data_IF_760127349626
#
_entry.id   IF_760127349626
#
_cell.length_a   1.000
_cell.length_b   1.000
_cell.length_c   1.000
_cell.angle_alpha   90.00
_cell.angle_beta   90.00
_cell.angle_gamma   90.00
#
_symmetry.space_group_name_H-M   'P 1'
#
loop_
_entity.id
_entity.type
_entity.pdbx_description
1 polymer ?
#
# COMPACT_ATOMS: atom_id res chain seq x y z
N UNK A 1 -1.30 -56.82 -19.34
CA UNK A 1 -0.40 -57.27 -18.09
C UNK A 1 1.10 -56.67 -18.04
N UNK A 2 1.42 -55.99 -17.33
CA UNK A 2 0.92 -55.57 -15.65
C UNK A 2 1.37 -53.63 -15.72
N UNK A 3 0.29 -52.97 -15.60
CA UNK A 3 0.57 -51.75 -14.35
C UNK A 3 1.91 -51.09 -14.34
N UNK A 4 1.49 -49.65 -15.14
CA UNK A 4 2.38 -48.75 -14.63
C UNK A 4 2.39 -48.22 -12.80
N UNK A 5 3.37 -47.97 -12.71
CA UNK A 5 3.71 -47.63 -11.30
C UNK A 5 3.10 -46.29 -10.75
N UNK A 6 2.71 -45.74 -10.64
CA UNK A 6 2.15 -44.35 -10.32
C UNK A 6 2.82 -43.89 -9.19
N UNK A 7 3.95 -43.36 -9.14
CA UNK A 7 4.20 -42.97 -7.78
C UNK A 7 3.54 -41.15 -7.50
N UNK A 8 2.78 -42.00 -6.09
CA UNK A 8 1.99 -40.27 -5.68
C UNK A 8 2.47 -39.95 -4.76
N UNK A 9 3.28 -39.15 -4.89
CA UNK A 9 3.88 -38.17 -3.89
C UNK A 9 3.04 -37.82 -3.25
N UNK A 10 3.16 -38.29 -1.81
CA UNK A 10 2.22 -37.92 -0.51
C UNK A 10 2.21 -36.47 -0.56
N UNK A 11 1.41 -35.84 -0.24
CA UNK A 11 0.75 -34.43 0.04
C UNK A 11 1.41 -34.22 1.23
N UNK A 12 2.30 -34.01 1.83
CA UNK A 12 2.92 -33.85 3.22
C UNK A 12 2.20 -33.33 4.05
N UNK A 13 1.52 -33.45 5.37
CA UNK A 13 0.48 -33.02 6.17
C UNK A 13 1.48 -31.07 6.53
N UNK A 14 0.14 -30.33 6.23
CA UNK A 14 0.71 -29.30 6.19
C UNK A 14 1.72 -28.35 7.00
N UNK A 15 2.59 -28.19 6.85
CA UNK A 15 3.19 -27.83 7.32
C UNK A 15 2.95 -25.84 7.05
N UNK A 16 2.44 -25.59 8.07
CA UNK A 16 2.73 -23.62 8.97
C UNK A 16 3.58 -22.91 8.20
N UNK A 17 3.50 -21.90 6.96
CA UNK A 17 5.01 -21.46 6.84
C UNK A 17 5.26 -20.21 7.71
N UNK A 18 6.22 -20.38 8.09
CA UNK A 18 7.23 -19.45 8.66
C UNK A 18 7.03 -17.82 8.29
N UNK A 19 7.74 -16.84 8.93
CA UNK A 19 7.86 -15.35 8.33
C UNK A 19 8.91 -15.06 6.77
N UNK A 20 9.99 -16.16 6.99
CA UNK A 20 11.18 -16.51 6.09
C UNK A 20 10.82 -17.04 4.95
N UNK A 21 9.63 -17.92 5.48
CA UNK A 21 8.77 -18.88 4.36
C UNK A 21 7.93 -18.36 3.34
N UNK A 22 7.02 -17.31 4.29
CA UNK A 22 5.92 -16.25 3.49
C UNK A 22 6.89 -15.43 2.78
N UNK A 23 8.21 -14.93 3.24
CA UNK A 23 8.55 -14.14 2.53
C UNK A 23 9.32 -14.47 1.05
N UNK A 24 9.69 -16.08 1.26
CA UNK A 24 10.23 -16.44 0.38
C UNK A 24 9.58 -16.95 -0.93
N UNK A 25 8.03 -17.59 -0.19
CA UNK A 25 6.80 -17.70 -1.14
C UNK A 25 6.60 -16.56 -1.95
N UNK A 26 6.54 -15.37 -1.21
CA UNK A 26 6.12 -14.03 -2.16
C UNK A 26 7.37 -13.80 -3.07
N UNK A 27 8.54 -14.40 -2.95
CA UNK A 27 9.79 -13.48 -4.02
C UNK A 27 9.57 -14.81 -5.59
N UNK A 28 9.04 -15.49 -5.10
CA UNK A 28 9.22 -17.01 -5.94
C UNK A 28 7.40 -16.92 -6.76
N UNK A 29 6.76 -16.01 -6.37
CA UNK A 29 5.23 -15.77 -7.20
C UNK A 29 5.24 -15.17 -8.61
N UNK A 30 6.36 -13.89 -8.99
CA UNK A 30 6.17 -13.20 -10.18
C UNK A 30 7.24 -14.31 -11.11
N UNK A 31 8.34 -15.70 -10.60
CA UNK A 31 9.27 -16.25 -11.29
C UNK A 31 8.04 -17.85 -11.88
N UNK A 32 7.11 -18.02 -10.90
CA UNK A 32 5.93 -19.23 -11.52
C UNK A 32 5.13 -18.95 -12.37
N UNK A 33 5.26 -17.82 -12.75
CA UNK A 33 3.88 -17.13 -13.48
C UNK A 33 4.42 -15.78 -14.52
N UNK A 34 5.90 -15.79 -15.08
CA UNK A 34 6.05 -14.49 -15.68
C UNK A 34 5.62 -14.39 -16.83
N UNK A 35 4.83 -15.18 -17.66
CA UNK A 35 4.28 -14.45 -18.65
C UNK A 35 3.05 -13.27 -18.22
N UNK A 36 2.29 -13.65 -16.44
CA UNK A 36 1.74 -12.68 -16.64
C UNK A 36 1.71 -11.77 -15.73
N UNK A 37 2.77 -12.19 -14.26
CA UNK A 37 3.12 -11.22 -13.11
C UNK A 37 4.39 -10.25 -13.89
N UNK A 38 5.23 -10.48 -14.88
CA UNK A 38 6.08 -9.03 -15.48
C UNK A 38 5.20 -7.96 -16.04
N UNK A 39 3.96 -8.32 -16.98
CA UNK A 39 3.66 -6.96 -17.60
C UNK A 39 2.52 -6.40 -16.44
N UNK A 40 2.06 -7.10 -15.29
CA UNK A 40 1.69 -6.75 -14.01
C UNK A 40 2.09 -5.81 -13.57
N UNK A 41 3.55 -6.08 -13.11
CA UNK A 41 4.25 -5.31 -12.36
C UNK A 41 5.02 -4.46 -12.75
N UNK A 42 4.79 -4.14 -14.59
CA UNK A 42 4.66 -2.93 -15.39
C UNK A 42 4.63 -2.27 -15.17
N UNK A 43 3.10 -2.83 -15.08
CA UNK A 43 1.42 -1.92 -15.27
C UNK A 43 0.91 -1.16 -14.05
N UNK A 44 1.94 -1.95 -13.26
CA UNK A 44 1.40 -0.78 -11.73
C UNK A 44 2.84 -0.04 -11.50
N UNK A 45 3.89 -0.24 -11.90
CA UNK A 45 4.78 0.45 -11.98
C UNK A 45 5.30 1.45 -12.63
N UNK A 46 5.33 1.55 -13.84
CA UNK A 46 5.23 2.36 -14.99
C UNK A 46 4.69 3.73 -14.52
N UNK A 47 3.19 3.83 -14.30
CA UNK A 47 2.40 4.89 -14.21
C UNK A 47 2.74 5.60 -12.99
N UNK A 48 2.81 4.42 -11.62
CA UNK A 48 3.40 4.76 -10.31
C UNK A 48 4.38 5.97 -10.71
N UNK A 49 5.61 5.58 -11.11
CA UNK A 49 7.35 6.25 -11.39
C UNK A 49 7.01 7.30 -12.28
N UNK A 50 6.20 7.32 -13.30
CA UNK A 50 5.93 8.28 -14.22
C UNK A 50 5.25 9.57 -13.28
N UNK A 51 4.88 9.35 -12.62
CA UNK A 51 3.65 10.63 -11.81
C UNK A 51 5.08 10.90 -10.71
N UNK A 52 5.24 9.94 -10.15
CA UNK A 52 6.35 10.45 -8.92
C UNK A 52 7.52 11.30 -9.83
N UNK A 53 8.08 11.16 -10.86
CA UNK A 53 8.76 11.79 -11.47
C UNK A 53 8.23 12.95 -11.90
N UNK A 54 7.21 13.35 -12.30
CA UNK A 54 6.32 14.42 -12.89
C UNK A 54 6.10 15.39 -11.61
N UNK A 55 5.68 14.54 -10.59
CA UNK A 55 5.31 15.18 -9.17
C UNK A 55 6.58 16.52 -9.03
N UNK A 56 8.12 15.41 -8.98
CA UNK A 56 9.12 15.75 -8.64
C UNK A 56 9.63 17.26 -9.34
N UNK A 57 9.66 16.51 -10.82
CA UNK A 57 9.84 17.85 -11.46
C UNK A 57 8.86 18.96 -11.15
N UNK A 58 7.98 18.87 -11.61
CA UNK A 58 6.75 20.15 -11.24
C UNK A 58 6.86 21.12 -9.66
N UNK A 59 6.68 20.19 -8.53
CA UNK A 59 7.06 20.80 -7.59
C UNK A 59 8.30 21.39 -6.75
N UNK A 60 9.17 20.39 -7.49
CA UNK A 60 10.76 20.85 -7.01
C UNK A 60 11.35 22.79 -7.50
N UNK A 61 10.84 23.21 -8.58
CA UNK A 61 10.89 24.66 -8.82
C UNK A 61 10.23 25.74 -8.50
N UNK A 62 8.87 25.30 -8.47
CA UNK A 62 7.85 25.73 -7.27
C UNK A 62 8.19 26.06 -5.30
N UNK A 63 8.55 24.39 -5.22
CA UNK A 63 9.12 24.35 -3.59
C UNK A 63 10.60 25.62 -3.58
N UNK A 64 11.23 25.32 -4.27
CA UNK A 64 12.67 26.24 -4.77
C UNK A 64 11.97 27.68 -4.64
N UNK A 65 11.44 28.21 -5.48
CA UNK A 65 11.02 29.63 -5.55
C UNK A 65 10.68 30.08 -4.57
N UNK A 66 9.47 29.58 -4.07
CA UNK A 66 8.59 29.61 -2.37
C UNK A 66 9.44 29.79 -1.59
N UNK A 67 10.90 29.20 -1.15
CA UNK A 67 11.48 29.17 0.18
C UNK A 67 12.41 30.40 -0.43
N UNK A 68 12.89 30.52 -1.50
CA UNK A 68 14.02 31.63 -2.03
C UNK A 68 12.84 32.92 -1.33
N UNK A 69 11.88 33.23 -2.44
CA UNK A 69 11.49 34.10 -1.59
C UNK A 69 10.41 34.52 -0.50
N UNK A 70 10.49 33.25 0.85
CA UNK A 70 10.64 33.68 2.04
C UNK A 70 11.70 33.80 2.65
N UNK A 71 12.98 33.03 2.18
CA UNK A 71 13.96 33.80 2.67
C UNK A 71 14.21 35.28 2.16
N UNK A 72 14.02 36.11 1.46
CA UNK A 72 14.08 37.32 0.65
C UNK A 72 12.88 37.96 1.43
N UNK A 73 11.64 37.85 1.99
CA UNK A 73 11.01 38.37 2.71
C UNK A 73 11.41 38.30 3.94
N UNK A 74 11.90 37.40 4.78
CA UNK A 74 12.34 37.70 6.23
C UNK A 74 13.51 38.58 6.33
N UNK A 75 14.23 39.07 5.22
CA UNK A 75 15.24 40.06 5.46
C UNK A 75 14.77 41.39 4.92
N UNK A 76 13.71 41.94 4.31
CA UNK A 76 12.91 42.99 3.97
C UNK A 76 11.77 43.95 5.08
N UNK A 77 12.21 45.33 5.43
CA UNK A 77 11.56 45.68 6.14
C UNK A 77 9.73 45.33 5.93
N UNK A 78 8.73 45.24 7.01
CA UNK A 78 7.70 45.48 6.66
C UNK A 78 6.68 46.42 5.99
N UNK A 79 7.40 47.56 6.17
CA UNK A 79 6.77 48.89 5.58
C UNK A 79 6.82 49.86 4.77
N UNK A 80 7.64 48.16 3.43
CA UNK A 80 7.95 48.89 1.99
C UNK A 80 6.75 48.23 1.33
N UNK A 81 6.59 49.03 0.19
CA UNK A 81 5.48 48.54 -1.26
C UNK A 81 6.86 47.28 -1.49
N UNK A 82 7.80 46.85 -1.82
CA UNK A 82 8.16 45.35 -2.10
C UNK A 82 8.03 44.32 -1.15
N UNK A 83 7.97 44.72 0.33
CA UNK A 83 7.42 43.33 0.89
C UNK A 83 6.05 43.07 0.54
N UNK A 84 4.79 44.00 0.45
CA UNK A 84 4.03 43.50 0.55
C UNK A 84 3.20 42.96 -1.25
N UNK A 85 4.63 43.44 -2.16
CA UNK A 85 4.62 43.00 -3.68
C UNK A 85 5.24 41.53 -3.35
N UNK A 86 6.30 41.21 -2.68
CA UNK A 86 6.96 39.73 -2.63
C UNK A 86 5.73 38.94 -1.86
N UNK A 87 5.00 39.48 -0.75
CA UNK A 87 3.82 38.74 0.27
C UNK A 87 2.98 38.25 -0.87
N UNK A 88 2.34 39.06 -1.26
CA UNK A 88 1.58 38.44 -3.06
C UNK A 88 1.82 37.56 -3.79
N UNK A 89 3.53 37.57 -4.18
CA UNK A 89 3.87 36.34 -4.81
C UNK A 89 4.01 35.25 -4.70
N UNK A 90 4.40 35.46 -3.19
CA UNK A 90 4.53 34.10 -2.27
C UNK A 90 3.01 33.17 -2.05
N UNK A 91 2.39 33.98 -1.81
CA UNK A 91 0.75 33.66 -1.63
C UNK A 91 0.32 32.88 -3.03
N UNK A 92 0.74 33.61 -4.29
CA UNK A 92 0.41 32.98 -5.26
C UNK A 92 1.27 31.66 -5.55
N UNK A 93 2.72 31.62 -5.62
CA UNK A 93 3.05 30.82 -5.99
C UNK A 93 2.65 29.23 -4.37
N UNK A 94 2.43 29.89 -3.29
CA UNK A 94 1.70 28.87 -2.73
C UNK A 94 0.62 28.11 -2.79
N UNK A 95 -0.52 29.27 -3.53
CA UNK A 95 -2.00 28.65 -4.25
C UNK A 95 -1.35 27.99 -5.41
N UNK A 96 -0.59 27.66 -6.36
CA UNK A 96 -0.23 26.73 -7.40
C UNK A 96 0.34 26.43 -7.27
N UNK A 97 1.27 25.79 -6.17
CA UNK A 97 1.69 24.44 -5.26
C UNK A 97 1.14 23.77 -4.71
N UNK A 98 -0.02 24.66 -3.78
CA UNK A 98 -0.99 23.39 -3.57
C UNK A 98 -2.13 22.90 -4.57
N UNK A 99 -2.29 23.73 -5.68
CA UNK A 99 -3.49 22.79 -6.38
C UNK A 99 -2.35 22.03 -6.97
N UNK A 100 -1.44 22.01 -7.91
CA UNK A 100 -0.73 21.15 -8.11
C UNK A 100 -0.31 19.63 -7.14
N UNK A 101 0.14 20.25 -6.46
CA UNK A 101 0.34 19.15 -5.36
C UNK A 101 -1.32 18.22 -4.91
N UNK A 102 -1.93 18.87 -4.87
CA UNK A 102 -3.68 18.39 -4.62
C UNK A 102 -3.29 17.16 -5.91
N UNK A 103 -3.35 17.45 -7.16
CA UNK A 103 -3.72 16.62 -8.50
C UNK A 103 -2.64 15.85 -8.10
N UNK A 104 -1.71 15.75 -7.88
CA UNK A 104 -0.71 14.80 -8.58
C UNK A 104 -1.03 14.51 -7.26
N UNK A 105 -0.98 14.22 -6.07
CA UNK A 105 -1.47 13.70 -4.80
C UNK A 105 -2.73 12.69 -5.09
N UNK A 106 -3.65 13.08 -5.43
CA UNK A 106 -5.29 12.21 -6.39
C UNK A 106 -4.95 11.49 -7.25
N UNK A 107 -4.14 11.62 -7.86
CA UNK A 107 -3.49 10.80 -9.35
C UNK A 107 -2.49 9.87 -8.80
N UNK A 108 -2.02 10.12 -8.23
CA UNK A 108 -1.02 8.94 -7.26
C UNK A 108 -1.65 7.93 -6.57
N UNK A 109 -2.72 8.49 -5.50
CA UNK A 109 -3.29 7.70 -4.74
C UNK A 109 -4.28 6.71 -6.11
N UNK A 110 -4.97 7.34 -6.86
CA UNK A 110 -5.90 6.52 -7.67
C UNK A 110 -4.90 5.14 -8.35
N UNK A 111 -3.73 5.64 -8.75
CA UNK A 111 -3.01 4.84 -9.83
C UNK A 111 -2.09 3.63 -8.56
N UNK A 112 -2.01 4.03 -7.47
CA UNK A 112 -1.67 3.09 -6.00
C UNK A 112 -2.44 2.21 -5.76
N UNK A 113 -3.95 2.63 -6.10
CA UNK A 113 -4.84 1.66 -5.71
C UNK A 113 -5.62 0.90 -6.74
N UNK A 114 -5.23 1.10 -8.13
CA UNK A 114 -5.49 0.15 -9.20
C UNK A 114 -4.42 -0.85 -9.24
N UNK A 115 -2.79 -0.17 -8.90
CA UNK A 115 -1.63 -1.41 -8.92
C UNK A 115 -1.69 -2.13 -7.65
N UNK A 116 -2.29 -1.68 -6.29
CA UNK A 116 -2.24 -2.65 -5.41
C UNK A 116 -3.69 -3.76 -5.77
N UNK A 117 -4.39 -3.28 -6.29
CA UNK A 117 -5.76 -4.47 -6.92
C UNK A 117 -4.94 -5.62 -7.62
N UNK A 118 -4.49 -4.97 -9.00
CA UNK A 118 -3.79 -6.12 -9.69
C UNK A 118 -2.80 -6.59 -9.08
N UNK A 119 -1.92 -6.19 -8.45
CA UNK A 119 -0.75 -7.30 -7.87
C UNK A 119 -1.58 -8.27 -7.22
N UNK A 120 -2.00 -7.80 -5.53
CA UNK A 120 -2.72 -8.51 -4.76
C UNK A 120 -3.63 -10.07 -6.04
N UNK A 121 -4.89 -9.47 -6.72
CA UNK A 121 -4.92 -9.95 -7.49
C UNK A 121 -4.45 -11.05 -8.28
N UNK A 122 -3.21 -11.04 -8.85
CA UNK A 122 -2.23 -11.59 -9.74
C UNK A 122 -1.84 -12.38 -8.52
N UNK A 123 -1.12 -12.03 -7.59
CA UNK A 123 -0.49 -13.02 -6.77
C UNK A 123 -1.42 -14.12 -6.08
N UNK A 124 -2.50 -13.42 -5.72
CA UNK A 124 -4.23 -14.38 -5.64
C UNK A 124 -3.96 -15.61 -6.02
N UNK A 125 -4.38 -15.03 -7.74
CA UNK A 125 -4.39 -16.39 -8.21
C UNK A 125 -3.24 -17.67 -8.83
N UNK A 126 -2.04 -16.57 -9.33
CA UNK A 126 -0.74 -17.52 -9.17
C UNK A 126 -0.59 -18.41 -7.81
N UNK A 127 -0.49 -17.80 -6.44
CA UNK A 127 -0.58 -18.61 -5.50
C UNK A 127 -1.24 -19.58 -5.30
N UNK A 128 -2.20 -19.82 -5.95
CA UNK A 128 -3.85 -20.96 -6.18
C UNK A 128 -3.32 -21.77 -7.06
N UNK A 129 -2.33 -21.63 -7.87
CA UNK A 129 -1.93 -22.42 -9.34
C UNK A 129 -3.26 -22.00 -10.23
N UNK A 130 -4.25 -20.75 -10.09
CA UNK A 130 -5.12 -20.40 -11.71
C UNK A 130 -3.81 -19.76 -12.14
N UNK A 131 -4.11 -19.57 -13.48
CA UNK A 131 -3.52 -18.97 -14.62
C UNK A 131 -4.40 -17.99 -15.08
N UNK A 132 -4.45 -16.63 -14.99
CA UNK A 132 -5.18 -15.61 -15.05
C UNK A 132 -4.92 -14.72 -16.23
N UNK A 133 -6.20 -14.68 -17.38
CA UNK A 133 -5.64 -13.93 -18.30
C UNK A 133 -5.65 -12.56 -18.13
N UNK A 134 -4.88 -11.79 -18.81
CA UNK A 134 -4.83 -10.18 -18.66
C UNK A 134 -6.65 -9.52 -18.73
N UNK A 135 -7.32 -10.36 -19.69
CA UNK A 135 -8.53 -10.11 -19.96
C UNK A 135 -9.30 -10.18 -18.61
N UNK A 136 -9.45 -11.22 -17.77
CA UNK A 136 -9.95 -11.53 -16.53
C UNK A 136 -9.52 -10.81 -15.59
N UNK A 137 -8.14 -10.35 -15.89
CA UNK A 137 -7.82 -9.44 -14.64
C UNK A 137 -8.83 -7.77 -14.49
N UNK A 138 -8.63 -7.45 -16.10
CA UNK A 138 -9.09 -6.02 -16.12
C UNK A 138 -10.83 -6.13 -15.99
N UNK A 139 -11.53 -7.35 -16.32
CA UNK A 139 -12.72 -7.30 -15.94
C UNK A 139 -12.96 -8.03 -14.78
N UNK A 140 -12.39 -8.55 -13.93
CA UNK A 140 -12.72 -8.29 -12.40
C UNK A 140 -12.13 -6.91 -11.82
N UNK A 141 -11.11 -6.47 -11.87
CA UNK A 141 -11.28 -5.17 -11.98
C UNK A 141 -12.13 -4.44 -11.70
N UNK A 142 -12.87 -4.38 -12.95
CA UNK A 142 -13.81 -3.00 -13.52
C UNK A 142 -14.83 -3.46 -13.13
N UNK A 143 -15.75 -5.08 -12.18
CA UNK A 143 -16.64 -5.01 -11.61
C UNK A 143 -16.44 -4.74 -10.39
N UNK A 144 -15.07 -4.96 -9.72
CA UNK A 144 -15.36 -5.16 -7.75
C UNK A 144 -14.29 -3.82 -7.72
N UNK A 145 -14.20 -3.20 -8.00
CA UNK A 145 -13.04 -1.57 -7.33
C UNK A 145 -13.50 -1.09 -7.08
N UNK A 146 -15.10 -0.40 -6.77
CA UNK A 146 -15.71 0.18 -5.69
C UNK A 146 -15.53 -0.36 -4.32
N UNK A 147 -15.41 -1.56 -3.98
CA UNK A 147 -15.33 -2.72 -2.72
C UNK A 147 -14.34 -2.20 -2.05
N UNK A 148 -12.76 -2.61 -2.26
CA UNK A 148 -11.64 -2.40 -1.91
C UNK A 148 -11.25 -0.77 -1.94
N UNK A 149 -11.87 -0.10 -3.05
CA UNK A 149 -11.69 1.99 -2.90
C UNK A 149 -12.23 2.02 -1.59
N UNK A 150 -13.76 1.82 -1.13
CA UNK A 150 -14.41 1.97 0.07
C UNK A 150 -13.26 1.50 1.24
N UNK A 151 -12.84 0.48 1.37
CA UNK A 151 -12.13 -0.55 2.33
C UNK A 151 -10.56 0.81 2.60
N UNK A 152 -10.36 1.15 1.53
CA UNK A 152 -9.03 1.77 0.97
C UNK A 152 -9.47 3.48 1.63
N UNK A 153 -10.19 3.90 1.40
CA UNK A 153 -10.87 5.04 1.96
C UNK A 153 -10.61 5.04 3.82
N UNK A 154 -11.63 4.22 4.53
CA UNK A 154 -11.76 3.85 5.54
C UNK A 154 -9.79 3.90 6.19
N UNK A 155 -9.26 2.79 5.53
CA UNK A 155 -8.28 2.47 6.28
C UNK A 155 -7.29 4.22 6.54
N UNK A 156 -7.37 5.14 5.26
CA UNK A 156 -7.12 6.73 5.03
C UNK A 156 -7.31 6.91 6.12
N UNK A 157 -8.69 6.85 6.13
CA UNK A 157 -9.72 7.99 7.37
C UNK A 157 -8.89 7.90 9.35
N UNK A 158 -9.05 6.17 9.02
CA UNK A 158 -8.65 5.98 10.06
C UNK A 158 -7.23 6.08 10.52
N UNK A 159 -6.09 6.04 9.32
CA UNK A 159 -4.13 6.38 9.19
C UNK A 159 -4.75 8.09 9.54
N UNK A 160 -5.48 8.26 9.37
CA UNK A 160 -5.12 10.02 9.62
C UNK A 160 -6.01 10.27 11.18
N UNK A 161 -6.64 9.88 11.18
CA UNK A 161 -7.41 10.16 12.51
C UNK A 161 -6.30 9.84 13.62
N UNK A 162 -6.17 8.35 13.43
CA UNK A 162 -4.68 8.26 14.57
C UNK A 162 -3.78 8.64 14.62
N UNK A 163 -2.97 9.13 13.12
CA UNK A 163 -1.50 9.74 13.32
C UNK A 163 -2.20 11.37 13.77
N UNK A 164 -2.90 12.04 13.81
CA UNK A 164 -3.53 13.38 14.57
C UNK A 164 -3.46 13.40 15.58
N UNK A 165 -4.90 12.26 16.30
CA UNK A 165 -4.35 11.92 17.59
C UNK A 165 -3.48 12.33 18.54
N UNK A 166 -2.71 11.10 17.74
CA UNK A 166 -1.23 10.31 18.28
C UNK A 166 -0.21 12.00 18.63
N UNK A 167 -0.15 12.32 17.54
CA UNK A 167 0.91 13.59 17.47
C UNK A 167 0.41 14.51 18.53
N UNK A 168 -0.91 15.41 18.33
CA UNK A 168 -1.78 15.84 19.24
C UNK A 168 -1.37 15.57 20.99
N UNK A 169 -1.87 14.54 20.95
CA UNK A 169 -1.66 13.87 22.19
C UNK A 169 -0.19 13.84 23.18
N UNK A 170 0.72 13.33 22.48
CA UNK A 170 1.91 13.37 22.66
C UNK A 170 2.93 15.01 22.55
N UNK A 171 2.50 15.95 21.38
CA UNK A 171 2.70 16.78 21.38
C UNK A 171 2.34 17.85 22.54
N UNK A 172 1.29 17.90 23.25
CA UNK A 172 0.16 18.57 24.48
C UNK A 172 1.06 18.24 25.63
N UNK A 173 1.74 16.93 25.76
CA UNK A 173 2.71 16.38 26.64
C UNK A 173 4.09 16.69 27.39
N UNK A 174 4.71 16.76 25.80
CA UNK A 174 5.65 17.72 25.47
C UNK A 174 5.93 18.76 26.11
N UNK A 175 5.22 19.79 25.12
CA UNK A 175 5.18 21.31 25.51
C UNK A 175 4.62 21.21 27.09
N UNK A 176 3.95 20.59 28.17
CA UNK A 176 3.78 20.57 29.45
C UNK A 176 4.85 20.32 30.40
N UNK A 177 5.83 19.66 29.57
CA UNK A 177 7.15 19.05 29.98
C UNK A 177 8.22 19.80 30.93
N UNK A 178 8.02 21.06 30.33
CA UNK A 178 9.23 22.24 31.08
C UNK A 178 10.56 21.83 31.58
N UNK A 179 11.03 20.79 30.71
CA UNK A 179 12.38 20.04 31.05
C UNK A 179 12.01 19.14 32.71
N UNK A 180 10.60 18.38 32.95
CA UNK A 180 10.71 17.11 33.72
C UNK A 180 11.03 16.34 33.05
N UNK A 181 12.12 15.38 33.60
CA UNK A 181 12.49 14.34 33.45
C UNK A 181 11.53 13.76 33.10
N UNK A 182 11.05 13.86 34.09
CA UNK A 182 9.60 12.30 34.27
C UNK A 182 8.15 12.13 33.28
N UNK A 183 8.08 13.90 32.94
CA UNK A 183 7.29 13.94 31.76
C UNK A 183 8.02 13.61 30.07
N UNK A 184 9.08 13.63 30.31
CA UNK A 184 9.56 13.49 28.95
C UNK A 184 9.68 12.22 28.65
N UNK A 185 9.87 11.37 30.07
CA UNK A 185 10.27 9.92 29.63
C UNK A 185 8.90 9.12 29.39
N UNK A 186 7.68 9.63 30.09
CA UNK A 186 6.33 9.27 29.98
C UNK A 186 6.10 9.70 28.61
N UNK A 187 6.04 10.59 27.77
CA UNK A 187 6.13 11.48 26.42
C UNK A 187 7.13 10.08 25.54
N UNK A 188 8.01 9.81 25.88
CA UNK A 188 8.96 8.86 24.59
C UNK A 188 7.99 7.68 24.78
N UNK A 189 7.46 6.95 26.12
CA UNK A 189 7.18 5.91 26.24
C UNK A 189 5.55 5.62 25.78
N UNK A 190 4.71 7.03 25.65
CA UNK A 190 3.69 6.60 24.82
C UNK A 190 3.87 7.19 23.14
N UNK A 191 4.65 7.72 23.04
CA UNK A 191 5.20 7.76 21.49
C UNK A 191 5.58 6.36 21.34
N UNK A 192 6.10 5.41 21.65
CA UNK A 192 6.94 4.30 21.91
C UNK A 192 5.72 3.37 21.60
N UNK A 193 4.61 3.32 22.31
CA UNK A 193 3.46 2.50 22.23
C UNK A 193 2.54 2.74 21.41
N UNK A 194 2.24 4.12 21.11
CA UNK A 194 1.97 4.94 20.21
C UNK A 194 2.51 4.24 18.66
N UNK A 195 4.05 4.33 18.35
CA UNK A 195 4.48 3.46 17.17
C UNK A 195 4.00 2.01 16.96
N UNK A 196 4.10 1.27 18.43
CA UNK A 196 4.12 -0.20 18.43
C UNK A 196 2.46 -0.45 17.87
N UNK A 197 1.44 0.23 18.42
CA UNK A 197 -0.18 -0.06 17.45
C UNK A 197 0.12 0.42 16.27
N UNK A 198 0.55 1.97 15.76
CA UNK A 198 0.16 2.51 15.14
C UNK A 198 0.79 1.11 13.36
N UNK A 199 2.11 0.65 13.97
CA UNK A 199 2.58 -0.77 12.65
C UNK A 199 1.44 -1.98 13.34
N UNK A 200 0.97 -2.32 14.12
CA UNK A 200 -0.15 -3.16 14.77
C UNK A 200 -1.14 -3.02 13.65
N UNK A 201 -2.09 -1.63 13.72
CA UNK A 201 -3.26 -1.23 13.08
C UNK A 201 -2.61 -1.00 11.37
N UNK A 202 -1.61 -0.95 10.76
CA UNK A 202 -0.89 -0.54 9.51
C UNK A 202 -1.00 -2.20 9.06
N UNK A 203 -1.09 -3.56 9.78
CA UNK A 203 -0.94 -4.58 8.87
C UNK A 203 -2.22 -5.25 9.06
N UNK A 204 -3.09 -4.89 10.12
CA UNK A 204 -4.31 -5.09 10.22
C UNK A 204 -5.09 -4.75 9.29
N UNK A 205 -4.72 -3.42 8.67
CA UNK A 205 -5.35 -2.80 7.41
C UNK A 205 -5.16 -2.92 6.53
N UNK A 206 -3.57 -2.94 5.99
CA UNK A 206 -3.26 -3.69 5.29
C UNK A 206 -3.98 -4.76 4.66
N UNK A 207 -3.86 -5.56 5.80
CA UNK A 207 -4.83 -7.55 5.27
C UNK A 207 -6.62 -7.24 4.79
N UNK A 208 -6.75 -6.22 5.82
CA UNK A 208 -8.26 -5.51 5.54
C UNK A 208 -8.45 -5.22 4.53
N UNK A 209 -7.55 -4.88 3.38
CA UNK A 209 -7.73 -4.05 2.29
C UNK A 209 -7.74 -5.08 1.25
N UNK A 210 -6.76 -6.73 1.16
CA UNK A 210 -6.40 -7.82 0.90
C UNK A 210 -7.61 -8.22 0.82
N UNK A 211 -7.99 -8.55 1.87
CA UNK A 211 -9.24 -9.66 2.66
C UNK A 211 -10.32 -8.61 1.34
N UNK A 212 -10.61 -7.63 1.10
CA UNK A 212 -11.88 -7.38 0.63
C UNK A 212 -11.52 -6.75 -1.17
N UNK A 213 -10.04 -7.05 -1.50
CA UNK A 213 -10.11 -8.00 -2.92
C UNK A 213 -10.54 -8.74 -3.36
N UNK A 214 -10.16 -9.85 -2.35
CA UNK A 214 -10.10 -10.92 -2.65
C UNK A 214 -11.46 -12.15 -2.65
N UNK A 215 -11.96 -11.51 -0.97
CA UNK A 215 -13.90 -11.49 -0.72
C UNK A 215 -14.54 -10.76 -1.47
N UNK A 216 -15.47 -11.51 -1.99
CA UNK A 216 -16.57 -10.46 -2.59
C UNK A 216 -17.47 -9.70 -1.39
N UNK A 217 -17.81 -10.33 -0.58
CA UNK A 217 -18.57 -10.13 0.73
C UNK A 217 -18.83 -9.36 1.65
N UNK A 218 -16.89 -8.85 1.91
CA UNK A 218 -16.58 -8.15 2.88
C UNK A 218 -15.74 -6.62 2.14
N UNK A 219 -16.18 -5.53 2.65
CA UNK A 219 -15.62 -4.02 1.74
C UNK A 219 -15.69 -3.38 3.58
N UNK A 220 -14.98 -2.38 3.29
CA UNK A 220 -15.30 -0.78 4.12
C UNK A 220 -14.82 -1.44 5.53
N UNK A 221 -15.43 -1.05 6.49
CA UNK A 221 -15.20 -1.47 8.01
C UNK A 221 -15.15 -2.82 8.25
N UNK A 222 -16.18 -3.42 7.51
CA UNK A 222 -16.50 -4.98 7.89
C UNK A 222 -15.13 -5.85 7.44
N UNK A 223 -14.28 -5.47 6.61
CA UNK A 223 -13.13 -6.08 5.92
C UNK A 223 -11.92 -6.16 6.97
N UNK A 224 -12.16 -4.32 7.46
CA UNK A 224 -11.11 -4.38 8.66
C UNK A 224 -11.29 -4.97 9.54
N UNK A 225 -12.54 -5.19 10.26
CA UNK A 225 -12.90 -5.90 11.43
C UNK A 225 -12.55 -7.58 11.42
N UNK A 226 -12.90 -8.11 10.21
CA UNK A 226 -12.45 -9.20 9.73
C UNK A 226 -11.32 -9.37 9.84
N UNK A 227 -10.54 -8.70 8.98
CA UNK A 227 -9.04 -8.78 9.27
C UNK A 227 -8.40 -9.08 10.46
N UNK A 228 -8.69 -7.90 11.85
CA UNK A 228 -8.46 -8.13 12.92
C UNK A 228 -8.83 -9.26 13.69
N UNK A 229 -9.65 -10.15 12.84
CA UNK A 229 -10.03 -11.54 13.27
C UNK A 229 -9.58 -12.44 12.84
N UNK A 230 -8.97 -12.25 11.67
CA UNK A 230 -8.20 -13.60 10.98
C UNK A 230 -7.32 -13.64 11.25
N UNK A 231 -6.57 -12.18 11.39
CA UNK A 231 -4.83 -12.31 12.25
C UNK A 231 -4.90 -12.77 13.56
N UNK A 232 -5.59 -13.50 13.73
CA UNK A 232 -5.87 -13.92 15.61
C UNK A 232 -5.38 -15.22 15.89
N UNK A 233 -4.50 -15.39 16.49
CA UNK A 233 -3.39 -16.40 16.46
C UNK A 233 -2.42 -16.13 15.60
N UNK A 234 -2.08 -15.61 14.78
CA UNK A 234 -0.81 -15.06 14.37
C UNK A 234 -0.36 -13.72 13.95
N UNK A 235 -0.80 -12.67 14.86
CA UNK A 235 -0.29 -11.61 15.09
C UNK A 235 1.08 -11.15 14.96
N UNK A 236 1.76 -12.19 15.88
CA UNK A 236 3.25 -11.99 15.95
C UNK A 236 3.75 -11.89 14.78
N UNK A 237 3.53 -13.18 14.28
CA UNK A 237 4.06 -13.15 12.38
C UNK A 237 3.67 -11.97 11.76
N UNK A 238 1.94 -11.70 11.53
CA UNK A 238 2.01 -10.36 10.76
C UNK A 238 2.96 -9.13 11.19
N UNK A 239 2.46 -8.82 12.59
CA UNK A 239 3.44 -7.69 13.18
C UNK A 239 4.58 -7.74 13.00
N UNK A 240 5.76 -9.08 12.81
CA UNK A 240 7.01 -8.97 11.85
C UNK A 240 7.09 -8.88 10.75
N UNK A 241 6.15 -9.31 9.79
CA UNK A 241 6.46 -8.76 8.90
C UNK A 241 6.22 -7.13 8.48
N UNK A 242 4.99 -6.93 9.11
CA UNK A 242 5.28 -5.16 9.12
C UNK A 242 6.49 -4.62 9.80
N UNK A 243 6.86 -4.76 10.71
CA UNK A 243 8.52 -4.58 11.07
C UNK A 243 9.71 -4.32 10.36
N UNK A 244 9.55 -5.54 9.93
CA UNK A 244 10.52 -5.61 8.62
C UNK A 244 10.22 -4.32 7.42
N UNK A 245 9.13 -4.52 7.17
CA UNK A 245 8.70 -3.58 5.86
C UNK A 245 9.48 -2.43 6.27
N UNK A 246 8.93 -1.40 7.42
CA UNK A 246 9.27 -0.66 7.98
C UNK A 246 10.42 -0.34 7.76
N UNK A 247 11.20 -1.47 8.69
CA UNK A 247 12.86 -1.42 8.71
C UNK A 247 13.19 -1.24 7.41
N UNK A 248 12.93 -1.88 6.54
CA UNK A 248 13.78 -1.51 5.48
C UNK A 248 13.32 -0.20 4.56
N UNK A 249 12.06 0.30 4.53
CA UNK A 249 11.67 1.52 4.68
C UNK A 249 12.48 2.51 5.09
N UNK A 250 12.50 2.42 5.87
CA UNK A 250 13.19 3.36 7.16
C UNK A 250 15.20 3.37 6.69
N UNK A 251 15.24 2.30 6.31
CA UNK A 251 16.54 2.08 6.42
C UNK A 251 16.92 3.02 4.73
N UNK A 252 15.98 2.59 3.65
CA UNK A 252 16.07 3.20 2.77
C UNK A 252 15.97 4.45 2.57
N UNK A 253 14.79 5.00 2.94
CA UNK A 253 14.87 6.78 3.36
C UNK A 253 15.46 7.58 3.99
N UNK A 254 15.80 6.47 5.25
CA UNK A 254 17.06 7.36 6.16
C UNK A 254 18.32 7.55 5.32
N UNK A 255 18.80 6.59 4.73
CA UNK A 255 20.07 6.23 4.07
C UNK A 255 20.06 7.68 3.26
N UNK A 256 19.08 7.59 2.11
CA UNK A 256 19.17 8.75 1.28
C UNK A 256 19.17 10.22 1.87
N UNK A 257 18.43 10.22 3.00
CA UNK A 257 18.22 11.44 3.86
C UNK A 257 19.86 12.00 4.03
N UNK A 258 20.51 10.93 4.96
CA UNK A 258 21.62 10.82 5.40
C UNK A 258 22.90 11.43 4.46
N UNK A 259 22.75 10.18 2.49
CA UNK A 259 23.23 10.68 2.12
C UNK A 259 23.45 12.31 1.21
N UNK A 260 22.58 12.63 1.15
CA UNK A 260 21.92 14.45 0.89
C UNK A 260 22.51 15.29 1.52
N UNK A 261 22.62 15.17 3.04
CA UNK A 261 23.15 15.79 4.59
C UNK A 261 24.53 15.78 4.19
N UNK A 262 25.48 14.22 4.05
CA UNK A 262 26.83 14.58 3.93
C UNK A 262 27.75 14.82 2.65
N UNK A 263 27.37 14.49 2.13
CA UNK A 263 27.88 14.51 0.31
C UNK A 263 27.40 15.47 -0.27
N UNK A 264 27.77 16.66 -0.11
CA UNK A 264 27.87 17.81 -1.36
C UNK A 264 28.07 17.31 -2.92
N UNK A 265 27.21 16.84 -3.17
CA UNK A 265 27.15 16.21 -4.49
C UNK A 265 26.34 17.11 -5.16
N UNK A 266 26.64 17.59 -6.71
CA UNK A 266 25.63 18.89 -7.41
C UNK A 266 24.17 18.32 -7.29
N UNK A 267 23.62 18.78 -7.96
CA UNK A 267 22.34 19.40 -7.36
C UNK A 267 21.34 17.90 -7.97
N UNK A 268 22.10 17.90 -9.06
CA UNK A 268 21.33 16.97 -10.36
C UNK A 268 21.85 15.01 -9.71
N UNK A 269 22.89 15.27 -9.08
CA UNK A 269 22.88 13.59 -8.60
C UNK A 269 21.93 13.75 -7.14
N UNK A 270 21.76 14.47 -6.49
CA UNK A 270 20.64 14.16 -5.74
C UNK A 270 19.18 13.82 -5.90
N UNK A 271 19.11 14.68 -6.62
CA UNK A 271 17.65 14.47 -7.66
C UNK A 271 18.00 12.74 -8.32
N UNK A 272 18.51 12.21 -8.94
CA UNK A 272 18.84 11.38 -9.87
C UNK A 272 18.91 10.25 -8.45
N UNK A 273 19.40 10.65 -7.41
CA UNK A 273 19.48 9.32 -6.17
C UNK A 273 18.03 9.48 -5.68
N UNK A 274 17.43 10.46 -5.01
CA UNK A 274 16.13 10.19 -5.27
C UNK A 274 14.95 9.81 -5.90
N UNK A 275 15.44 9.94 -7.07
CA UNK A 275 14.51 9.27 -8.34
C UNK A 275 14.57 7.73 -7.78
N UNK A 276 16.03 7.34 -7.82
CA UNK A 276 16.28 6.02 -7.52
C UNK A 276 15.71 4.99 -5.92
N UNK A 277 15.86 5.88 -5.31
CA UNK A 277 15.38 5.58 -4.07
C UNK A 277 13.42 5.65 -4.31
N UNK A 278 13.15 6.45 -4.86
CA UNK A 278 11.79 6.17 -4.71
C UNK A 278 10.81 5.48 -5.52
N UNK A 279 11.73 4.90 -6.60
CA UNK A 279 11.28 3.89 -7.29
C UNK A 279 11.83 2.38 -6.85
N UNK A 280 12.76 2.21 -6.07
CA UNK A 280 12.92 1.44 -5.22
C UNK A 280 11.79 1.15 -3.81
N UNK A 281 11.41 2.04 -3.72
CA UNK A 281 10.29 2.05 -2.80
C UNK A 281 8.78 1.63 -3.09
N UNK A 282 8.99 1.84 -4.26
CA UNK A 282 7.42 1.29 -5.28
C UNK A 282 7.65 -0.28 -5.69
N UNK A 283 8.89 -0.60 -5.63
CA UNK A 283 9.13 -1.78 -6.15
C UNK A 283 9.01 -3.08 -4.50
N UNK A 284 9.35 -2.19 -3.28
CA UNK A 284 8.85 -2.64 -2.23
C UNK A 284 7.83 -2.78 -1.74
N UNK A 285 6.78 -1.88 -1.82
CA UNK A 285 5.42 -1.65 -1.45
C UNK A 285 5.02 -2.69 -2.60
N UNK A 286 5.22 -3.01 -4.12
CA UNK A 286 4.46 -3.94 -4.46
C UNK A 286 5.02 -5.20 -4.05
N UNK A 287 6.30 -5.22 -3.50
CA UNK A 287 6.32 -6.41 -3.04
C UNK A 287 5.77 -7.12 -1.34
N UNK A 288 5.68 -6.17 -0.78
CA UNK A 288 4.73 -5.66 0.39
C UNK A 288 3.37 -6.43 -0.04
N UNK A 289 2.78 -5.91 -0.62
CA UNK A 289 1.32 -6.52 -1.21
C UNK A 289 1.35 -7.83 -1.64
N UNK A 290 2.00 -8.50 -2.44
CA UNK A 290 1.94 -9.70 -2.21
C UNK A 290 2.28 -10.75 -1.54
N UNK A 291 3.27 -10.31 -0.89
CA UNK A 291 3.50 -10.62 0.90
C UNK A 291 2.14 -10.77 1.69
N UNK A 292 1.59 -9.78 1.65
CA UNK A 292 0.12 -9.55 2.61
C UNK A 292 -0.61 -10.53 1.99
N UNK A 293 -0.67 -10.70 0.63
CA UNK A 293 -1.33 -12.10 0.00
C UNK A 293 -1.04 -13.58 0.28
N UNK A 294 0.39 -13.54 0.32
CA UNK A 294 0.54 -15.28 1.00
C UNK A 294 0.18 -15.10 2.45
N UNK A 295 0.54 -13.93 3.24
CA UNK A 295 -0.10 -13.77 4.62
C UNK A 295 -1.58 -14.27 4.70
N UNK A 296 -2.56 -13.49 3.71
CA UNK A 296 -3.85 -13.64 3.83
C UNK A 296 -4.21 -15.26 3.51
N UNK A 297 -3.59 -15.97 3.23
CA UNK A 297 -3.53 -17.33 2.90
C UNK A 297 -3.13 -18.48 3.80
N UNK A 298 -2.25 -18.02 4.71
CA UNK A 298 -1.58 -18.79 6.04
C UNK A 298 -2.51 -18.37 6.76
N UNK A 299 -3.57 -16.92 6.80
CA UNK A 299 -4.01 -17.32 8.32
C UNK A 299 -5.60 -17.67 8.13
N UNK A 300 -5.75 -18.08 6.25
CA UNK A 300 -7.02 -18.34 6.25
C UNK A 300 -7.56 -20.38 6.19
N UNK A 301 -5.94 -20.46 5.89
CA UNK A 301 -5.53 -22.02 6.06
C UNK A 301 -5.59 -22.54 7.66
N UNK A 302 -4.83 -21.54 8.69
CA UNK A 302 -5.08 -21.81 9.79
C UNK A 302 -5.99 -21.78 10.79
N UNK A 303 -7.48 -21.17 9.87
CA UNK A 303 -8.66 -21.32 10.80
C UNK A 303 -9.91 -22.18 9.80
N UNK A 304 -9.10 -23.42 8.81
CA UNK A 304 -9.90 -24.35 8.38
C UNK A 304 -11.09 -23.86 7.30
N UNK A 305 -10.84 -22.66 6.96
CA UNK A 305 -12.06 -21.78 5.91
C UNK A 305 -11.60 -22.70 4.27
N UNK A 306 -12.23 -23.18 3.77
CA UNK A 306 -12.00 -22.92 2.14
C UNK A 306 -11.80 -21.95 1.46
N UNK A 307 -10.88 -21.78 0.37
CA UNK A 307 -10.58 -20.63 -0.05
C UNK A 307 -11.44 -20.56 -1.05
N UNK A 308 -12.49 -20.07 -1.41
CA UNK A 308 -13.27 -19.41 -2.85
C UNK A 308 -12.62 -18.57 -3.62
N UNK A 309 -11.80 -18.55 -4.30
CA UNK A 309 -11.30 -17.60 -4.93
C UNK A 309 -12.54 -17.73 -6.05
N UNK A 310 -13.33 -16.62 -5.59
CA UNK A 310 -14.41 -16.08 -6.22
C UNK A 310 -14.24 -15.71 -7.93
N UNK A 311 -14.03 -16.90 -8.87
CA UNK A 311 -13.54 -16.31 -10.01
C UNK A 311 -13.75 -17.50 -11.15
N UNK A 312 -15.66 -17.80 -10.93
CA UNK A 312 -16.07 -18.30 -11.85
C UNK A 312 -16.83 -17.21 -12.70
N UNK A 313 -16.53 -16.77 -13.39
CA UNK A 313 -17.25 -15.99 -14.81
C UNK A 313 -18.09 -17.31 -14.93
N UNK A 314 -19.29 -17.60 -14.78
CA UNK A 314 -20.01 -18.17 -15.07
C UNK A 314 -21.24 -17.48 -15.82
N UNK A 315 -21.21 -17.04 -16.81
CA UNK A 315 -22.04 -16.69 -17.76
C UNK A 315 -23.13 -17.59 -17.68
N UNK A 316 -23.88 -17.67 -16.69
CA UNK A 316 -25.23 -18.39 -17.22
C UNK A 316 -26.10 -17.79 -18.38
N UNK A 317 -25.56 -17.94 -19.51
CA UNK A 317 -26.66 -17.85 -21.08
C UNK A 317 -27.80 -18.73 -20.21
N UNK A 318 -29.14 -17.97 -19.96
CA UNK A 318 -30.02 -18.49 -20.27
C UNK A 318 -30.18 -19.09 -21.30
N UNK A 319 -30.54 -20.50 -21.37
CA UNK A 319 -31.20 -21.40 -23.24
C UNK A 319 -32.23 -21.19 -22.48
N UNK A 320 -33.10 -20.51 -22.68
CA UNK A 320 -34.63 -20.58 -22.79
C UNK A 320 -34.79 -21.57 -24.31
N UNK A 321 -34.89 -23.14 -23.76
CA UNK A 321 -35.77 -24.12 -24.22
C UNK A 321 -37.35 -24.05 -24.57
N UNK A 322 -37.43 -24.10 -25.80
CA UNK A 322 -39.23 -23.40 -26.06
C UNK A 322 -39.77 -25.29 -25.24
N UNK A 323 -40.69 -25.03 -24.34
CA UNK A 323 -41.57 -25.86 -23.71
C UNK A 323 -42.50 -26.39 -24.87
N UNK A 324 -42.17 -27.66 -25.29
CA UNK A 324 -43.59 -28.39 -26.65
C UNK A 324 -44.48 -28.84 -25.35
N UNK A 325 -45.72 -28.33 -26.47
CA UNK A 325 -46.71 -28.56 -25.21
C UNK A 325 -46.87 -30.28 -25.09
N UNK A 326 -48.12 -30.39 -24.00
CA UNK A 326 -48.76 -31.55 -23.82
C UNK A 326 -49.90 -30.99 -23.10
N UNK A 327 -50.97 -32.16 -23.69
CA UNK A 327 -52.43 -32.08 -23.91
C UNK A 327 -53.03 -32.34 -22.67
N UNK A 328 -54.04 -31.98 -21.61
CA UNK A 328 -55.49 -31.94 -21.48
C UNK A 328 -55.22 -33.64 -20.23
N UNK A 329 -56.45 -34.14 -19.51
CA UNK A 329 -57.36 -33.62 -19.43
C UNK A 329 -57.58 -32.39 -18.81
#
# INVERSE_FOLDING_TARGET
MAMAKGSSVGMDSSKQLDVMGMLREAMYIPSRNKKIMLPVMLVAFLPSSILSISNYISIYPLLLSFIINLYVLSSKEPSTPQFYNLLLQIKEDAEVFVHVDIIFRAASYMVSFFSMMIIVYSSAMIYFGKQPTPKDLFQRIKGTWKRPFVTRIYFTLLFVGYTVTSVCLIAILMLNAHGSMVLIVLGALLALMARLLYVYLGMVWMMGVVISVLEDDCYGMEALEKAGHLVKGRRAQGFLIAVIFLMIDGVVTGGYGFGITRFQSELVAHQATGLVVLNMLLMLKMFSQMVYTVFYYECNKSHGREIKVSGEFTYTGVSFTPGDGEDLP
#
